data_IF_872843053712
#
_entry.id   IF_872843053712
#
_cell.length_a   1.000
_cell.length_b   1.000
_cell.length_c   1.000
_cell.angle_alpha   90.00
_cell.angle_beta   90.00
_cell.angle_gamma   90.00
#
_symmetry.space_group_name_H-M   'P 1'
#
loop_
_entity.id
_entity.type
_entity.pdbx_description
1 polymer ?
#
# COMPACT_ATOMS: atom_id res chain seq x y z
N UNK A 1 -2.51 20.17 -12.35
CA UNK A 1 -2.16 18.70 -12.37
C UNK A 1 -3.60 17.93 -12.26
N UNK A 2 -3.97 16.90 -12.53
CA UNK A 2 -4.73 16.13 -12.25
C UNK A 2 -4.99 16.01 -10.66
N UNK A 3 -6.14 15.63 -10.04
CA UNK A 3 -5.73 14.97 -8.49
C UNK A 3 -5.30 13.46 -8.29
N UNK A 4 -5.58 13.22 -9.81
CA UNK A 4 -4.76 11.66 -9.32
C UNK A 4 -3.24 11.61 -9.68
N UNK A 5 -2.79 12.26 -10.74
CA UNK A 5 -1.81 12.78 -10.65
C UNK A 5 -0.54 13.32 -9.77
N UNK A 6 -1.63 14.31 -8.72
CA UNK A 6 -0.76 14.89 -7.35
C UNK A 6 -0.75 13.54 -6.78
N UNK A 7 -1.70 13.01 -6.11
CA UNK A 7 -1.82 12.32 -5.41
C UNK A 7 -0.34 10.43 -5.94
N UNK A 8 -0.13 10.85 -7.24
CA UNK A 8 0.93 9.46 -7.81
C UNK A 8 2.19 10.49 -7.38
N UNK A 9 2.68 12.05 -7.52
CA UNK A 9 3.50 12.00 -7.30
C UNK A 9 4.02 12.00 -5.81
N UNK A 10 2.81 12.77 -5.19
CA UNK A 10 3.05 12.52 -3.35
C UNK A 10 3.43 11.34 -2.94
N UNK A 11 2.47 10.10 -3.73
CA UNK A 11 3.37 8.45 -3.01
C UNK A 11 4.61 8.72 -3.69
N UNK A 12 5.16 9.22 -4.58
CA UNK A 12 6.36 8.49 -5.36
C UNK A 12 7.32 9.31 -4.31
N UNK A 13 7.41 10.24 -4.52
CA UNK A 13 7.93 11.06 -3.04
C UNK A 13 8.30 10.54 -1.91
N UNK A 14 6.82 10.65 -1.19
CA UNK A 14 6.97 10.38 0.46
C UNK A 14 7.49 8.68 0.54
N UNK A 15 7.16 7.26 -0.64
CA UNK A 15 7.85 6.40 -0.74
C UNK A 15 8.62 6.46 -1.13
N UNK A 16 9.14 6.84 -1.99
CA UNK A 16 10.18 5.86 -2.95
C UNK A 16 11.42 6.35 -3.24
N UNK A 17 10.93 8.46 -3.05
CA UNK A 17 12.56 8.56 -3.55
C UNK A 17 12.12 10.20 -3.11
N UNK A 18 12.48 10.41 -1.85
CA UNK A 18 12.26 11.45 -0.87
C UNK A 18 13.56 12.04 -1.46
N UNK A 19 14.99 11.78 -1.72
CA UNK A 19 15.99 12.23 -2.08
C UNK A 19 15.88 13.25 -2.69
N UNK A 20 15.55 12.42 -4.19
CA UNK A 20 15.23 13.44 -5.44
C UNK A 20 14.84 14.69 -5.94
N UNK A 21 14.07 15.28 -3.95
CA UNK A 21 13.46 16.58 -4.09
C UNK A 21 13.88 17.08 -2.65
N UNK A 22 15.26 16.65 -2.74
CA UNK A 22 16.28 17.26 -1.58
C UNK A 22 15.44 16.64 -0.06
N UNK A 23 14.49 15.53 0.06
CA UNK A 23 13.69 15.61 1.43
C UNK A 23 14.40 14.51 2.18
N UNK A 24 14.02 13.94 3.35
CA UNK A 24 14.80 13.12 4.23
C UNK A 24 13.48 12.59 4.83
N UNK A 25 12.67 11.38 4.89
CA UNK A 25 12.18 10.79 6.13
C UNK A 25 12.44 10.88 7.20
N UNK A 26 12.26 11.74 7.74
CA UNK A 26 12.25 11.52 9.55
C UNK A 26 11.55 10.32 10.35
N UNK A 27 11.46 10.75 11.61
CA UNK A 27 10.56 9.96 12.76
C UNK A 27 8.83 9.41 12.17
N UNK A 28 8.95 8.07 12.08
CA UNK A 28 7.50 7.65 11.72
C UNK A 28 7.30 7.65 10.35
N UNK A 29 8.10 8.20 9.25
CA UNK A 29 8.51 8.35 8.20
C UNK A 29 7.75 10.41 7.79
N UNK A 30 7.75 11.30 8.86
CA UNK A 30 6.80 12.38 8.59
C UNK A 30 8.23 12.88 7.74
N UNK A 31 7.70 14.06 7.16
CA UNK A 31 8.31 15.19 6.26
C UNK A 31 8.03 16.19 6.97
N UNK A 32 8.49 17.35 7.22
CA UNK A 32 7.92 18.58 7.26
C UNK A 32 7.11 19.44 6.16
N UNK A 33 5.73 19.79 6.43
CA UNK A 33 4.79 19.93 5.21
C UNK A 33 5.13 20.91 4.12
N UNK A 34 5.99 22.33 4.48
CA UNK A 34 5.93 23.39 4.39
C UNK A 34 7.59 23.08 3.26
N UNK A 35 8.18 22.34 3.98
CA UNK A 35 9.89 21.74 3.19
C UNK A 35 9.13 20.92 2.08
N UNK A 36 7.72 20.04 2.35
CA UNK A 36 7.16 19.06 0.97
C UNK A 36 6.53 19.68 -0.14
N UNK A 37 5.71 20.94 0.56
CA UNK A 37 5.03 21.59 -0.84
C UNK A 37 6.32 22.35 -1.24
N UNK A 38 7.06 23.44 -0.49
CA UNK A 38 8.04 23.96 -1.51
C UNK A 38 9.39 22.66 -2.43
N UNK A 39 9.51 21.77 -2.39
CA UNK A 39 10.05 20.87 -3.10
C UNK A 39 9.13 20.19 -4.36
N UNK A 40 8.16 20.43 -4.03
CA UNK A 40 6.83 19.79 -4.91
C UNK A 40 6.99 21.17 -5.90
N UNK A 41 7.12 22.15 -5.29
CA UNK A 41 6.66 23.43 -6.65
C UNK A 41 8.22 23.79 -7.17
N UNK A 42 8.98 23.43 -6.62
CA UNK A 42 10.49 23.93 -7.21
C UNK A 42 10.49 22.91 -8.72
N UNK A 43 9.75 21.70 -8.86
CA UNK A 43 9.71 21.14 -9.63
C UNK A 43 8.16 20.87 -10.55
N UNK A 44 7.20 21.04 -9.90
CA UNK A 44 5.57 21.07 -10.42
C UNK A 44 5.43 22.62 -9.78
N UNK A 45 5.52 23.80 -10.50
CA UNK A 45 4.66 25.06 -10.13
C UNK A 45 3.54 25.62 -10.27
N UNK A 46 3.00 23.97 -10.99
CA UNK A 46 1.62 24.11 -11.36
C UNK A 46 0.71 23.45 -10.44
N UNK A 47 1.75 22.95 -9.84
CA UNK A 47 1.02 22.13 -8.38
C UNK A 47 0.27 23.01 -7.00
N UNK A 48 -0.69 23.33 -6.60
CA UNK A 48 -1.35 24.53 -5.83
C UNK A 48 -1.25 23.40 -4.16
N UNK A 49 -1.06 24.34 -3.34
CA UNK A 49 -1.45 23.62 -1.89
C UNK A 49 -2.78 23.29 -1.12
N UNK A 50 -3.85 23.20 -2.56
CA UNK A 50 -5.31 23.82 -2.43
C UNK A 50 -5.33 21.95 -3.45
N UNK A 51 -4.64 21.53 -4.49
CA UNK A 51 -4.47 19.92 -4.46
C UNK A 51 -4.04 19.13 -3.60
N UNK A 52 -2.43 19.93 -3.26
CA UNK A 52 -2.03 18.66 -1.77
C UNK A 52 -2.86 18.36 -1.09
N UNK A 53 -4.09 19.16 -0.57
CA UNK A 53 -4.50 19.00 0.61
C UNK A 53 -6.01 18.34 0.52
N UNK A 54 -6.01 18.54 -1.18
CA UNK A 54 -7.33 17.55 -1.61
C UNK A 54 -6.91 16.20 -1.73
N UNK A 55 -5.78 15.83 -1.92
CA UNK A 55 -4.83 14.34 -2.10
C UNK A 55 -4.84 14.16 -1.19
N UNK A 56 -4.46 14.88 0.30
CA UNK A 56 -4.45 14.52 1.50
C UNK A 56 -5.99 14.45 2.04
N UNK A 57 -6.88 14.87 1.94
CA UNK A 57 -8.45 14.94 2.78
C UNK A 57 -9.58 14.17 2.22
N UNK A 58 -9.34 14.43 0.70
CA UNK A 58 -10.99 13.74 -0.43
C UNK A 58 -10.55 12.94 -0.90
N UNK A 59 -9.99 11.61 -0.73
CA UNK A 59 -9.78 10.80 -1.44
C UNK A 59 -10.87 9.58 -1.27
N UNK A 60 -11.44 9.40 -2.64
CA UNK A 60 -12.66 8.12 -2.56
C UNK A 60 -12.48 7.05 -2.61
N UNK A 61 -11.43 6.66 -2.60
CA UNK A 61 -10.87 5.19 -2.18
C UNK A 61 -10.09 4.88 -0.72
N UNK A 62 -8.99 5.31 -0.44
CA UNK A 62 -8.22 5.14 0.01
C UNK A 62 -7.36 6.46 1.22
N UNK A 63 -6.98 6.66 2.31
CA UNK A 63 -6.73 7.32 2.53
C UNK A 63 -4.91 7.21 2.51
N UNK A 64 -3.94 7.75 1.63
CA UNK A 64 -3.07 7.34 1.83
C UNK A 64 -1.92 8.26 2.19
N UNK A 65 -2.24 9.57 2.77
CA UNK A 65 -1.03 10.34 3.40
C UNK A 65 -1.67 10.36 5.06
N UNK A 66 -0.92 11.08 5.68
CA UNK A 66 -1.78 12.05 7.05
C UNK A 66 -0.59 13.05 6.82
N UNK A 67 -1.38 13.88 7.62
CA UNK A 67 -1.28 15.33 7.70
C UNK A 67 -1.28 15.16 9.50
N UNK A 68 -0.26 15.44 10.43
CA UNK A 68 -0.29 15.45 11.50
C UNK A 68 0.47 17.05 12.27
N UNK A 69 -0.41 18.03 12.73
CA UNK A 69 -0.04 19.11 12.35
C UNK A 69 1.05 20.10 11.87
N UNK A 70 2.35 20.41 11.69
CA UNK A 70 3.19 20.59 10.61
C UNK A 70 4.13 19.69 9.43
N UNK A 71 3.53 18.46 9.84
CA UNK A 71 4.06 17.21 9.22
C UNK A 71 3.01 15.96 8.30
N UNK A 72 3.98 16.07 7.37
CA UNK A 72 3.25 15.00 6.07
C UNK A 72 3.20 13.20 6.03
N UNK A 73 3.27 12.37 6.08
CA UNK A 73 3.69 11.08 5.80
C UNK A 73 2.79 10.12 4.55
N UNK A 74 3.59 9.43 3.91
CA UNK A 74 2.62 8.12 3.71
C UNK A 74 2.76 6.94 4.58
N UNK A 75 1.09 6.29 4.97
CA UNK A 75 0.76 5.51 5.77
C UNK A 75 1.21 4.17 5.42
N UNK A 76 1.51 3.70 3.80
CA UNK A 76 2.16 2.21 3.97
C UNK A 76 2.96 2.79 2.51
N UNK A 77 3.38 1.39 2.05
CA UNK A 77 3.81 0.99 0.25
C UNK A 77 5.37 1.68 0.51
N UNK A 78 6.13 2.02 1.08
CA UNK A 78 7.85 2.70 1.49
C UNK A 78 8.70 1.39 0.34
N UNK A 79 9.48 1.53 -0.57
CA UNK A 79 10.48 1.36 -0.88
C UNK A 79 12.11 1.36 -0.36
N UNK A 80 11.89 2.52 0.22
CA UNK A 80 13.11 3.16 1.22
C UNK A 80 12.65 3.37 2.86
N UNK A 81 13.65 3.05 3.72
CA UNK A 81 13.39 2.80 4.81
C UNK A 81 12.61 4.39 5.51
N UNK A 82 11.37 3.94 5.95
CA UNK A 82 10.79 4.78 6.36
C UNK A 82 10.42 5.09 8.03
N UNK A 83 11.21 4.15 9.27
CA UNK A 83 10.83 4.12 10.08
C UNK A 83 10.09 4.21 11.19
N UNK A 84 9.36 3.34 10.31
CA UNK A 84 7.49 3.62 10.98
C UNK A 84 7.40 1.93 11.86
N UNK A 85 6.75 3.05 12.78
CA UNK A 85 6.47 1.81 13.93
C UNK A 85 4.99 1.27 13.74
N UNK A 86 4.28 0.38 13.21
CA UNK A 86 3.78 -0.39 13.04
C UNK A 86 3.18 -1.44 14.51
N UNK A 87 1.53 -0.90 14.90
CA UNK A 87 1.30 -1.85 15.89
C UNK A 87 0.80 -2.79 15.72
N UNK A 88 1.06 -4.32 16.34
CA UNK A 88 0.41 -5.39 15.89
C UNK A 88 -0.84 -5.35 16.52
N UNK A 89 -1.54 -6.10 15.70
CA UNK A 89 -3.20 -6.09 15.57
C UNK A 89 -3.63 -7.54 15.55
N UNK A 90 -4.86 -7.89 15.89
CA UNK A 90 -5.81 -8.83 15.60
C UNK A 90 -6.34 -8.64 14.14
N UNK A 91 -5.77 -9.61 13.39
CA UNK A 91 -5.96 -9.58 12.12
C UNK A 91 -7.49 -10.53 11.46
N UNK A 92 -7.80 -10.09 10.60
CA UNK A 92 -8.99 -11.19 9.97
C UNK A 92 -8.48 -12.70 9.99
N UNK A 93 -9.39 -13.15 9.83
CA UNK A 93 -8.58 -14.85 10.14
C UNK A 93 -8.25 -15.32 8.39
N UNK A 94 -9.05 -14.65 7.24
CA UNK A 94 -8.81 -14.58 5.97
C UNK A 94 -8.08 -13.36 5.74
N UNK A 95 -7.18 -13.05 4.79
CA UNK A 95 -6.79 -11.71 4.26
C UNK A 95 -6.78 -12.27 2.73
N UNK A 96 -6.22 -11.30 1.73
CA UNK A 96 -6.51 -11.76 0.78
C UNK A 96 -5.09 -10.51 -0.33
N UNK A 97 -4.60 -11.10 -1.71
CA UNK A 97 -3.45 -10.73 -1.90
C UNK A 97 -3.78 -10.91 -3.67
N UNK A 98 -3.88 -9.18 -4.01
CA UNK A 98 -4.08 -9.44 -5.61
C UNK A 98 -2.51 -9.81 -6.37
N UNK A 99 -2.51 -10.18 -7.04
CA UNK A 99 -1.08 -10.70 -8.03
C UNK A 99 -1.21 -11.21 -9.22
N UNK A 100 -0.16 -11.63 -10.29
CA UNK A 100 -0.26 -12.46 -11.23
C UNK A 100 -0.22 -13.64 -11.50
N UNK A 101 -0.58 -14.04 -12.46
CA UNK A 101 -0.02 -15.39 -12.74
C UNK A 101 0.93 -16.17 -13.18
N UNK A 102 1.84 -15.24 -13.85
CA UNK A 102 3.12 -15.46 -13.56
C UNK A 102 4.14 -14.97 -12.48
N UNK A 103 3.46 -14.40 -11.55
CA UNK A 103 4.51 -13.81 -10.21
C UNK A 103 4.13 -15.48 -9.49
N UNK A 104 2.72 -15.80 -9.54
CA UNK A 104 2.32 -16.95 -8.72
C UNK A 104 3.04 -18.45 -9.04
N UNK A 105 3.52 -18.42 -10.15
CA UNK A 105 4.57 -19.59 -10.18
C UNK A 105 5.66 -19.87 -9.08
N UNK A 106 6.39 -18.68 -8.55
CA UNK A 106 7.06 -18.45 -7.71
C UNK A 106 6.72 -18.50 -6.36
N UNK A 107 5.58 -17.69 -6.45
CA UNK A 107 4.21 -17.97 -4.75
C UNK A 107 3.97 -18.84 -4.59
N UNK A 108 3.34 -19.99 -5.15
CA UNK A 108 3.25 -21.01 -4.61
C UNK A 108 4.18 -21.84 -3.88
N UNK A 109 5.29 -21.60 -3.95
CA UNK A 109 6.66 -22.58 -3.62
C UNK A 109 7.11 -21.74 -2.62
N UNK A 110 7.68 -20.65 -2.89
CA UNK A 110 8.39 -19.47 -1.85
C UNK A 110 7.31 -18.78 -0.88
N UNK A 111 6.14 -18.58 -1.10
CA UNK A 111 5.39 -18.17 -0.84
C UNK A 111 5.43 -16.38 -0.90
N UNK A 112 5.04 -15.20 0.05
CA UNK A 112 4.60 -13.96 -0.50
C UNK A 112 5.75 -13.06 0.59
N UNK A 113 6.46 -12.70 -0.32
CA UNK A 113 8.16 -11.46 0.23
C UNK A 113 7.53 -10.39 0.02
N UNK A 114 8.25 -9.54 0.82
CA UNK A 114 8.41 -8.17 0.75
C UNK A 114 8.75 -6.73 -0.53
N UNK A 115 9.82 -8.04 -1.64
CA UNK A 115 10.45 -7.32 -2.54
C UNK A 115 10.89 -6.12 -2.49
N UNK A 116 11.01 -5.47 -3.02
CA UNK A 116 11.24 -3.88 -2.89
C UNK A 116 10.46 -3.17 -1.57
N UNK A 117 9.60 -3.51 -0.99
CA UNK A 117 9.44 -2.63 0.28
C UNK A 117 10.03 -3.74 1.64
N UNK A 118 9.03 -2.41 2.41
CA UNK A 118 9.38 -3.34 3.76
C UNK A 118 8.87 -4.00 4.18
N UNK A 119 6.98 -4.98 4.19
CA UNK A 119 6.43 -5.23 3.90
C UNK A 119 5.95 -6.24 3.07
N UNK A 120 5.01 -7.40 3.23
CA UNK A 120 4.15 -7.76 2.33
C UNK A 120 2.91 -7.46 2.45
N UNK A 121 2.06 -6.36 1.46
CA UNK A 121 0.54 -5.82 1.85
C UNK A 121 -0.51 -6.74 1.07
N UNK A 122 -1.03 -7.10 2.43
CA UNK A 122 -2.57 -8.02 2.77
C UNK A 122 -3.69 -7.18 2.85
N UNK A 123 -5.13 -7.76 2.14
CA UNK A 123 -6.03 -6.46 2.26
C UNK A 123 -7.46 -7.69 2.69
N UNK A 124 -8.41 -6.86 3.82
CA UNK A 124 -9.48 -7.59 3.68
C UNK A 124 -10.49 -7.31 2.10
N UNK A 125 -10.19 -6.51 1.63
CA UNK A 125 -10.92 -6.07 0.67
C UNK A 125 -10.49 -6.87 -0.56
N UNK A 126 -12.01 -7.81 -1.10
CA UNK A 126 -11.45 -8.18 -2.38
C UNK A 126 -11.39 -7.54 -3.83
N UNK A 127 -12.10 -5.84 -3.86
CA UNK A 127 -11.92 -5.33 -5.05
C UNK A 127 -10.37 -4.78 -4.74
N UNK A 128 -10.64 -4.36 -3.94
CA UNK A 128 -8.46 -3.57 -3.74
C UNK A 128 -7.26 -4.95 -4.28
N UNK A 129 -7.55 -5.85 -3.53
CA UNK A 129 -6.70 -7.14 -4.09
C UNK A 129 -6.91 -7.72 -5.83
N UNK A 130 -8.06 -7.70 -5.97
CA UNK A 130 -8.39 -7.42 -7.27
C UNK A 130 -7.87 -6.52 -8.31
N UNK A 131 -8.31 -5.05 -8.01
CA UNK A 131 -7.55 -3.66 -8.81
C UNK A 131 -5.93 -3.74 -8.42
N UNK A 132 -5.29 -4.01 -7.08
CA UNK A 132 -3.84 -4.06 -6.92
C UNK A 132 -3.47 -5.53 -8.32
N UNK A 133 -4.01 -6.55 -8.49
CA UNK A 133 -2.81 -7.26 -9.00
C UNK A 133 -3.81 -7.16 -10.75
N UNK A 134 -4.24 -6.35 -10.86
CA UNK A 134 -4.76 -5.69 -12.52
C UNK A 134 -3.77 -4.99 -12.57
N UNK A 135 -2.69 -4.23 -11.54
CA UNK A 135 -1.69 -2.85 -12.43
C UNK A 135 -0.96 -3.49 -13.01
N UNK A 136 -0.62 -4.94 -12.78
CA UNK A 136 0.71 -5.41 -13.52
C UNK A 136 0.40 -6.30 -14.54
N UNK A 137 1.50 -6.43 -15.54
CA UNK A 137 1.06 -7.52 -16.70
C UNK A 137 0.91 -8.88 -16.29
N UNK A 138 -0.18 -9.50 -16.65
CA UNK A 138 -0.56 -10.42 -16.89
C UNK A 138 -2.06 -11.25 -16.49
N UNK A 139 -2.24 -12.48 -16.11
CA UNK A 139 -3.84 -12.53 -15.84
C UNK A 139 -3.99 -12.55 -14.60
N UNK A 140 -5.09 -11.91 -14.41
CA UNK A 140 -5.67 -11.53 -12.12
C UNK A 140 -5.32 -13.13 -11.49
N UNK A 141 -4.74 -12.90 -10.27
CA UNK A 141 -4.64 -14.14 -9.68
C UNK A 141 -5.12 -13.33 -8.04
N UNK A 142 -5.77 -13.91 -7.53
CA UNK A 142 -6.09 -13.26 -6.01
C UNK A 142 -5.97 -14.71 -5.70
N UNK A 143 -5.35 -14.14 -4.66
CA UNK A 143 -4.91 -15.14 -3.36
C UNK A 143 -5.63 -14.98 -2.14
N UNK A 144 -6.05 -16.37 -1.38
CA UNK A 144 -6.81 -15.55 0.43
C UNK A 144 -5.74 -16.52 1.15
N UNK A 145 -5.04 -15.71 2.09
CA UNK A 145 -4.42 -15.69 3.16
C UNK A 145 -4.96 -16.20 4.28
N UNK A 146 -4.17 -17.47 4.92
CA UNK A 146 -4.81 -18.00 6.43
C UNK A 146 -3.80 -17.67 7.11
N UNK A 147 -4.49 -16.50 7.99
CA UNK A 147 -3.64 -15.14 9.03
C UNK A 147 -2.83 -16.30 9.53
N UNK A 148 -3.87 -17.28 10.55
CA UNK A 148 -3.29 -18.21 11.57
C UNK A 148 -1.85 -19.09 11.43
N UNK A 149 -1.40 -19.37 9.88
CA UNK A 149 0.19 -19.89 9.97
C UNK A 149 0.98 -18.94 8.84
N UNK A 150 0.65 -17.77 9.56
CA UNK A 150 1.87 -16.79 9.58
C UNK A 150 2.01 -16.09 10.66
N UNK A 151 3.79 -16.72 10.04
CA UNK A 151 4.66 -16.56 11.11
C UNK A 151 5.06 -14.90 11.54
N UNK A 152 5.14 -14.42 13.11
CA UNK A 152 5.30 -13.16 13.72
C UNK A 152 4.19 -11.96 13.37
N UNK A 153 4.42 -11.10 13.58
CA UNK A 153 3.18 -10.05 13.99
C UNK A 153 2.51 -9.93 12.41
N UNK A 154 1.08 -9.46 12.34
CA UNK A 154 0.62 -8.73 11.21
C UNK A 154 0.30 -7.25 12.09
N UNK A 155 0.56 -6.44 11.20
CA UNK A 155 0.17 -5.21 11.58
C UNK A 155 -1.16 -4.08 11.04
N UNK A 156 -1.75 -3.45 11.61
CA UNK A 156 -2.73 -2.77 10.90
C UNK A 156 -2.26 -1.64 10.08
N UNK A 157 -2.18 -1.11 8.97
CA UNK A 157 -1.57 0.16 8.31
C UNK A 157 -3.04 1.29 7.67
N UNK A 158 -4.22 0.64 8.46
CA UNK A 158 -5.08 1.35 8.18
C UNK A 158 -5.91 1.15 6.61
N UNK A 159 -7.14 1.20 6.69
CA UNK A 159 -7.84 1.20 5.78
C UNK A 159 -7.96 -0.08 4.56
N UNK A 160 -7.92 -1.00 5.96
CA UNK A 160 -8.03 -2.48 5.13
C UNK A 160 -6.49 -2.79 4.37
N UNK A 161 -5.87 -2.24 5.37
CA UNK A 161 -4.19 -2.86 4.59
C UNK A 161 -3.50 -3.32 5.95
N UNK A 162 -3.53 -4.62 5.61
CA UNK A 162 -2.26 -5.53 6.48
C UNK A 162 -1.11 -5.84 6.31
N UNK A 163 0.00 -5.49 7.04
CA UNK A 163 1.33 -5.75 7.01
C UNK A 163 2.14 -6.77 6.70
N UNK A 164 2.93 -7.39 6.92
CA UNK A 164 3.38 -8.75 7.45
C UNK A 164 5.24 -8.76 6.96
N UNK A 165 6.03 -9.52 7.52
CA UNK A 165 7.28 -9.16 6.67
C UNK A 165 7.10 -10.50 5.93
N UNK A 166 6.41 -11.93 6.23
CA UNK A 166 6.73 -12.78 5.15
C UNK A 166 5.11 -13.67 5.28
N UNK A 167 4.73 -14.06 4.18
CA UNK A 167 3.66 -15.34 3.99
C UNK A 167 3.75 -16.51 3.55
N UNK A 168 3.88 -17.37 4.39
CA UNK A 168 4.80 -19.13 3.96
C UNK A 168 3.49 -19.42 2.79
N UNK A 169 4.39 -20.13 1.95
CA UNK A 169 3.21 -21.17 0.82
C UNK A 169 1.87 -21.69 1.43
N UNK A 170 2.34 -22.40 2.51
CA UNK A 170 1.31 -23.48 2.74
C UNK A 170 -0.08 -22.22 3.71
N UNK A 171 0.28 -20.91 3.92
CA UNK A 171 -0.92 -19.92 4.08
C UNK A 171 -1.52 -19.87 3.37
N UNK A 172 -1.20 -20.26 1.89
CA UNK A 172 -2.07 -19.58 0.58
C UNK A 172 -3.00 -20.52 -0.34
N UNK A 173 -3.71 -19.98 -0.52
CA UNK A 173 -5.11 -20.69 -1.15
C UNK A 173 -5.35 -19.65 -2.55
N UNK A 174 -4.85 -20.25 -3.78
CA UNK A 174 -5.43 -19.75 -4.71
C UNK A 174 -6.84 -19.86 -5.29
N UNK A 175 -7.77 -18.21 -5.31
CA UNK A 175 -8.91 -18.60 -5.46
C UNK A 175 -9.77 -18.55 -6.80
N UNK A 176 -10.33 -19.63 -7.50
CA UNK A 176 -11.33 -19.56 -8.60
C UNK A 176 -11.60 -18.02 -8.71
N UNK A 177 -12.42 -18.24 -9.93
CA UNK A 177 -12.94 -16.68 -10.72
C UNK A 177 -14.11 -16.35 -10.36
N UNK A 178 -14.49 -17.74 -9.95
CA UNK A 178 -15.88 -18.14 -9.01
C UNK A 178 -16.15 -17.70 -7.53
N UNK A 179 -14.93 -17.94 -6.86
CA UNK A 179 -15.03 -17.49 -5.55
C UNK A 179 -14.50 -15.70 -5.32
N UNK A 180 -14.07 -15.30 -6.37
CA UNK A 180 -13.68 -14.36 -6.45
C UNK A 180 -14.64 -13.07 -7.08
N UNK A 181 -15.49 -13.73 -7.80
CA UNK A 181 -16.75 -13.11 -7.87
C UNK A 181 -18.03 -12.88 -7.06
N UNK A 182 -17.72 -14.24 -6.04
CA UNK A 182 -18.59 -14.36 -5.01
C UNK A 182 -17.90 -13.01 -4.02
N UNK A 183 -16.81 -13.29 -3.57
CA UNK A 183 -16.24 -12.25 -2.49
C UNK A 183 -16.80 -10.53 -3.03
N UNK A 184 -16.63 -9.81 -4.41
CA UNK A 184 -16.82 -8.65 -5.14
C UNK A 184 -18.37 -8.61 -4.68
N UNK A 185 -19.27 -9.54 -5.23
CA UNK A 185 -21.00 -9.47 -4.41
C UNK A 185 -21.50 -9.09 -3.07
N UNK A 186 -20.63 -9.83 -2.01
CA UNK A 186 -20.81 -9.86 -0.78
C UNK A 186 -20.52 -8.57 -0.16
N UNK A 187 -20.26 -7.71 -0.67
CA UNK A 187 -20.28 -5.91 -0.41
C UNK A 187 -20.66 -5.46 -0.82
N UNK A 188 -21.59 -5.63 -1.89
CA UNK A 188 -22.77 -4.73 -1.54
C UNK A 188 -23.94 -4.76 -1.27
#
# INVERSE_FOLDING_TARGET
MKKTEVSKLMSYILRHNPGEYGLTLGEEGFIDLTAFVTAINKKHPDVTWFEINDAVHNFKDKRRFEVNGDKIRALHGHTVKSNIHYKPCQAPKTLLHGTTDKAWKSIKNEGLKPMAREYVHLTDDAKMASDIGNRYKGNLVVLAVDTSKIPGDIYNSENGIFLTKRVPAEALTKLTDAEVKQLLKSRL
#
